data_IF_333362099158
#
_entry.id   IF_333362099158
#
_cell.length_a   1.000
_cell.length_b   1.000
_cell.length_c   1.000
_cell.angle_alpha   90.00
_cell.angle_beta   90.00
_cell.angle_gamma   90.00
#
_symmetry.space_group_name_H-M   'P 1'
#
loop_
_entity.id
_entity.type
_entity.pdbx_description
1 polymer ?
#
# COMPACT_ATOMS: atom_id res chain seq x y z
N UNK A 1 -9.58 -2.46 -21.79
CA UNK A 1 -7.98 -2.12 -20.65
C UNK A 1 -7.42 -3.51 -20.34
N UNK A 2 -6.25 -3.07 -19.69
CA UNK A 2 -5.70 -4.28 -18.96
C UNK A 2 -5.76 -4.62 -18.00
N UNK A 3 -5.23 -6.38 -17.74
CA UNK A 3 -5.47 -6.44 -15.96
C UNK A 3 -5.34 -5.43 -15.50
N UNK A 4 -4.10 -4.56 -15.11
CA UNK A 4 -3.25 -4.38 -14.33
C UNK A 4 -4.46 -2.83 -14.40
N UNK A 5 -5.19 -2.29 -15.59
CA UNK A 5 -6.04 -1.26 -15.46
C UNK A 5 -7.27 -0.99 -14.49
N UNK A 6 -7.52 -2.49 -14.66
CA UNK A 6 -8.75 -2.98 -14.03
C UNK A 6 -8.25 -2.77 -12.45
N UNK A 7 -7.52 -3.29 -12.07
CA UNK A 7 -6.78 -3.41 -11.03
C UNK A 7 -6.27 -2.02 -10.18
N UNK A 8 -6.16 -1.24 -10.86
CA UNK A 8 -5.81 0.69 -10.79
C UNK A 8 -7.14 0.79 -10.46
N UNK A 9 -8.18 0.99 -11.41
CA UNK A 9 -9.20 1.00 -11.25
C UNK A 9 -10.15 0.95 -9.65
N UNK A 10 -9.88 -0.32 -9.53
CA UNK A 10 -10.34 -0.63 -8.11
C UNK A 10 -9.91 -0.08 -7.10
N UNK A 11 -8.55 0.06 -7.18
CA UNK A 11 -7.41 0.42 -6.15
C UNK A 11 -7.58 2.09 -5.60
N UNK A 12 -7.98 2.47 -6.87
CA UNK A 12 -8.46 4.06 -6.74
C UNK A 12 -9.80 3.88 -5.84
N UNK A 13 -10.97 3.42 -6.16
CA UNK A 13 -12.19 3.30 -5.27
C UNK A 13 -11.85 2.35 -3.86
N UNK A 14 -11.01 1.67 -3.66
CA UNK A 14 -10.86 1.67 -2.81
C UNK A 14 -10.36 3.15 -1.66
N UNK A 15 -8.87 3.22 -2.51
CA UNK A 15 -8.48 4.61 -1.69
C UNK A 15 -9.83 6.06 -1.37
N UNK A 16 -10.43 6.06 -2.47
CA UNK A 16 -11.75 6.98 -1.94
C UNK A 16 -12.97 6.56 -1.43
N UNK A 17 -13.64 5.50 -1.55
CA UNK A 17 -14.77 5.02 -0.66
C UNK A 17 -14.42 4.34 0.94
N UNK A 18 -12.99 3.50 1.02
CA UNK A 18 -12.81 2.78 2.05
C UNK A 18 -11.95 3.91 2.67
N UNK A 19 -10.89 4.37 2.27
CA UNK A 19 -9.65 5.60 2.78
C UNK A 19 -9.86 7.06 3.06
N UNK A 20 -11.14 7.46 2.26
CA UNK A 20 -11.24 8.98 2.10
C UNK A 20 -10.56 9.57 1.51
N UNK A 21 -9.56 9.07 0.60
CA UNK A 21 -8.29 9.50 -0.28
C UNK A 21 -8.79 9.50 -1.28
N UNK A 22 -8.69 10.90 -2.11
CA UNK A 22 -8.95 11.38 -3.39
C UNK A 22 -7.48 11.13 -4.52
N UNK A 23 -7.54 9.91 -4.79
CA UNK A 23 -6.11 9.09 -5.65
C UNK A 23 -5.49 10.26 -6.61
N UNK A 24 -4.54 10.52 -6.31
CA UNK A 24 -3.20 10.59 -7.52
C UNK A 24 -2.71 9.00 -7.77
N UNK A 25 -3.60 9.49 -9.63
CA UNK A 25 -3.56 8.26 -10.69
C UNK A 25 -2.34 7.88 -10.97
N UNK A 26 -0.99 9.34 -11.21
CA UNK A 26 0.06 8.48 -11.51
C UNK A 26 0.90 8.01 -10.78
N UNK A 27 0.73 8.30 -9.41
CA UNK A 27 1.58 7.44 -7.75
C UNK A 27 1.01 6.33 -7.88
N UNK A 28 -0.38 6.20 -7.62
CA UNK A 28 -1.50 5.21 -7.77
C UNK A 28 -0.68 3.80 -8.69
N UNK A 29 -0.48 4.59 -9.91
CA UNK A 29 -0.02 3.76 -11.43
C UNK A 29 1.14 2.93 -11.03
N UNK A 30 2.32 3.76 -10.51
CA UNK A 30 3.90 3.73 -10.36
C UNK A 30 3.80 2.62 -9.21
N UNK A 31 3.37 3.20 -7.85
CA UNK A 31 3.36 2.10 -6.72
C UNK A 31 2.53 0.55 -7.38
N UNK A 32 1.69 0.59 -8.19
CA UNK A 32 1.35 -0.62 -8.30
C UNK A 32 1.81 -1.54 -9.09
N UNK A 33 2.48 -0.82 -10.51
CA UNK A 33 3.38 -1.38 -11.53
C UNK A 33 5.34 -1.52 -10.69
N UNK A 34 5.31 -0.85 -9.23
CA UNK A 34 6.13 -1.24 -8.41
C UNK A 34 5.96 -2.38 -7.32
N UNK A 35 5.01 -2.59 -7.57
CA UNK A 35 4.33 -4.17 -7.05
C UNK A 35 4.79 -5.25 -7.65
N UNK A 36 4.40 -5.21 -8.78
CA UNK A 36 4.75 -5.92 -10.00
C UNK A 36 3.75 -6.91 -10.06
N UNK A 37 4.20 -8.31 -10.54
CA UNK A 37 3.32 -9.64 -10.99
C UNK A 37 2.42 -9.79 -9.42
N UNK A 38 3.16 -9.92 -8.47
CA UNK A 38 2.09 -9.93 -7.31
C UNK A 38 0.49 -9.32 -7.09
N UNK A 39 0.71 -8.36 -7.52
CA UNK A 39 -0.69 -7.66 -7.81
C UNK A 39 -2.06 -8.58 -8.45
N UNK A 40 -1.29 -9.92 -9.42
CA UNK A 40 -2.16 -11.24 -9.96
C UNK A 40 -2.75 -11.65 -9.21
N UNK A 41 -2.03 -12.17 -7.82
CA UNK A 41 -2.01 -13.24 -6.98
C UNK A 41 -2.62 -13.05 -6.29
N UNK A 42 -3.95 -13.46 -5.48
CA UNK A 42 -4.69 -12.73 -4.52
C UNK A 42 -4.14 -12.83 -3.53
N UNK A 43 -3.17 -14.10 -2.75
CA UNK A 43 -2.87 -14.09 -1.64
C UNK A 43 -1.33 -12.99 -1.57
N UNK A 44 -0.71 -12.69 -2.25
CA UNK A 44 0.31 -11.68 -2.19
C UNK A 44 -0.02 -10.64 -2.84
N UNK A 45 -1.38 -10.39 -3.51
CA UNK A 45 -1.65 -9.21 -3.96
C UNK A 45 -2.63 -8.25 -2.16
N UNK A 46 -2.77 -8.74 -1.58
CA UNK A 46 -3.19 -8.96 -0.13
C UNK A 46 -2.63 -8.52 1.03
N UNK A 47 -2.40 -7.77 2.36
CA UNK A 47 -2.09 -7.64 3.52
C UNK A 47 -2.63 -8.00 4.84
N UNK A 48 -2.32 -9.01 5.62
CA UNK A 48 -3.25 -8.92 6.95
C UNK A 48 -2.82 -7.79 7.77
N UNK A 49 -3.44 -7.31 7.92
CA UNK A 49 -3.30 -6.16 9.19
C UNK A 49 -3.10 -6.30 10.36
N UNK A 50 -3.46 -7.99 10.79
CA UNK A 50 -3.16 -8.76 12.09
C UNK A 50 -1.85 -9.30 12.44
N UNK A 51 -1.17 -9.94 11.01
CA UNK A 51 -0.24 -10.32 10.93
C UNK A 51 0.78 -9.80 11.17
N UNK A 52 1.58 -10.15 12.30
CA UNK A 52 2.80 -9.41 12.96
C UNK A 52 4.29 -9.67 11.71
N UNK A 53 4.11 -11.06 11.36
CA UNK A 53 5.29 -10.92 9.98
C UNK A 53 4.53 -10.34 8.91
N UNK A 54 3.65 -10.55 8.75
CA UNK A 54 3.13 -9.70 7.36
C UNK A 54 3.83 -8.23 7.50
N UNK A 55 3.03 -7.66 8.47
CA UNK A 55 3.36 -6.31 8.78
C UNK A 55 5.18 -5.83 9.00
N UNK A 56 5.88 -7.11 9.36
CA UNK A 56 7.14 -6.82 9.40
C UNK A 56 7.75 -6.75 8.22
N UNK A 57 7.29 -7.67 7.19
CA UNK A 57 7.72 -8.04 5.71
C UNK A 57 7.66 -6.53 5.13
N UNK A 58 6.58 -5.73 5.42
CA UNK A 58 5.98 -4.34 5.35
C UNK A 58 7.03 -3.47 5.19
N UNK A 59 7.34 -3.29 6.67
CA UNK A 59 8.31 -2.33 7.27
C UNK A 59 9.55 -2.98 6.80
N UNK A 60 10.11 -4.11 6.36
CA UNK A 60 11.38 -3.99 6.47
C UNK A 60 11.54 -4.00 4.68
N UNK A 61 10.84 -4.80 4.11
CA UNK A 61 11.01 -4.72 2.98
C UNK A 61 10.63 -3.07 1.79
N UNK A 62 9.63 -2.90 2.57
CA UNK A 62 9.00 -1.93 1.59
C UNK A 62 9.20 -0.47 2.24
N UNK A 63 9.14 0.01 3.80
CA UNK A 63 9.54 1.19 4.34
C UNK A 63 10.80 1.83 3.77
N UNK A 64 11.56 -0.05 4.79
CA UNK A 64 13.05 0.09 5.23
C UNK A 64 13.92 0.37 3.56
N UNK A 65 13.89 -0.66 2.98
CA UNK A 65 14.47 -1.02 1.86
C UNK A 65 14.00 -0.74 0.81
N UNK A 66 12.86 -0.08 0.44
CA UNK A 66 12.69 0.59 -1.07
C UNK A 66 12.36 1.90 -0.93
N UNK A 67 12.05 2.16 0.16
CA UNK A 67 11.83 4.07 0.56
C UNK A 67 12.57 4.52 1.48
N UNK A 68 13.92 3.91 1.36
CA UNK A 68 14.98 4.30 2.29
C UNK A 68 14.75 4.76 4.20
N UNK A 69 13.18 4.50 4.29
CA UNK A 69 13.65 4.90 5.28
C UNK A 69 14.19 4.15 6.71
N UNK A 70 14.57 5.14 7.91
CA UNK A 70 15.32 4.68 8.65
C UNK A 70 14.18 3.49 9.59
N UNK A 71 14.82 2.81 10.43
CA UNK A 71 14.33 1.84 10.93
C UNK A 71 13.60 2.10 12.39
N UNK A 72 12.78 2.16 13.15
CA UNK A 72 12.27 2.97 14.18
C UNK A 72 10.71 2.91 14.58
N UNK A 73 10.31 3.21 15.94
CA UNK A 73 8.84 2.74 16.24
C UNK A 73 7.50 3.66 15.28
N UNK A 74 8.36 4.85 14.76
CA UNK A 74 7.36 5.18 13.59
C UNK A 74 6.77 4.84 12.20
N UNK A 75 7.61 3.77 12.16
CA UNK A 75 7.43 3.04 11.09
C UNK A 75 6.11 2.23 11.58
N UNK A 76 6.06 1.50 12.51
CA UNK A 76 4.88 0.31 13.05
C UNK A 76 3.88 1.04 13.33
N UNK A 77 3.82 2.70 13.67
CA UNK A 77 3.08 3.53 13.90
C UNK A 77 2.51 4.22 12.53
N UNK A 78 2.79 4.24 11.77
CA UNK A 78 2.24 4.64 10.34
C UNK A 78 1.87 3.29 9.79
N UNK A 79 2.21 1.83 9.92
CA UNK A 79 1.79 1.01 9.27
C UNK A 79 0.39 0.47 9.82
N UNK A 80 0.14 0.68 11.45
CA UNK A 80 -1.02 0.60 12.15
C UNK A 80 -1.84 2.12 11.57
N UNK A 81 -1.61 3.11 11.99
CA UNK A 81 -2.66 4.11 11.28
C UNK A 81 -3.16 3.76 9.38
N UNK A 82 -2.08 3.42 8.62
CA UNK A 82 -3.03 2.77 7.22
C UNK A 82 -3.71 1.86 7.45
N UNK A 83 -3.24 0.38 8.77
CA UNK A 83 -4.29 -0.42 8.29
C UNK A 83 -5.84 0.05 8.74
N UNK A 84 -5.83 0.97 10.17
CA UNK A 84 -6.96 1.39 10.63
C UNK A 84 -7.28 2.47 10.03
N UNK A 85 -6.87 2.98 8.86
CA UNK A 85 -6.96 4.07 7.56
C UNK A 85 -7.83 3.25 6.61
N UNK A 86 -7.56 1.95 6.47
CA UNK A 86 -7.87 1.44 5.17
C UNK A 86 -9.01 0.08 5.93
N UNK A 87 -9.39 0.69 7.03
CA UNK A 87 -10.31 -0.50 7.71
C UNK A 87 -10.23 -1.79 8.49
N UNK A 88 -9.74 -2.14 9.22
CA UNK A 88 -9.43 -3.59 10.50
C UNK A 88 -10.09 -4.28 9.65
N UNK A 89 -11.66 -4.23 9.46
CA UNK A 89 -12.87 -5.69 8.72
C UNK A 89 -12.72 -5.35 7.90
N UNK A 90 -12.08 -4.50 6.54
CA UNK A 90 -11.82 -4.73 5.36
C UNK A 90 -10.47 -6.33 5.74
N UNK A 91 -11.39 -7.10 4.82
CA UNK A 91 -10.92 -8.64 4.40
C UNK A 91 -9.77 -8.45 3.25
N UNK A 92 -9.72 -7.97 2.48
CA UNK A 92 -9.23 -7.48 1.65
C UNK A 92 -8.15 -6.01 1.23
N UNK A 93 -7.44 -5.98 2.28
CA UNK A 93 -6.58 -4.72 2.12
C UNK A 93 -5.19 -4.62 0.80
N UNK A 94 -5.50 -4.31 -0.11
CA UNK A 94 -4.53 -4.32 -1.35
C UNK A 94 -2.83 -3.77 -1.07
N UNK A 95 -2.33 -4.06 -1.67
CA UNK A 95 -0.91 -4.02 -1.14
C UNK A 95 -0.65 -2.57 -1.88
N UNK A 96 -0.76 -2.42 -3.38
CA UNK A 96 -0.56 -1.33 -3.88
C UNK A 96 -1.45 0.00 -3.22
N UNK A 97 -2.67 -0.68 -2.47
CA UNK A 97 -3.89 0.98 -1.77
C UNK A 97 -2.22 0.83 -0.13
N UNK A 98 -1.87 -0.53 0.37
CA UNK A 98 -1.56 0.01 1.53
C UNK A 98 -0.16 0.81 1.41
N UNK A 99 0.64 0.21 0.67
CA UNK A 99 1.97 0.96 -0.08
C UNK A 99 1.91 2.24 -0.81
N UNK A 100 0.76 2.51 -1.34
CA UNK A 100 0.08 4.13 -1.72
C UNK A 100 -0.10 4.87 -0.28
N UNK A 101 -0.56 4.54 0.27
CA UNK A 101 -0.64 5.43 1.99
C UNK A 101 0.22 5.01 2.28
N UNK A 102 0.97 4.38 2.80
CA UNK A 102 2.26 4.47 3.23
C UNK A 102 3.42 5.55 2.36
N UNK A 103 3.66 6.04 1.28
CA UNK A 103 4.19 6.35 0.65
C UNK A 103 3.46 7.83 0.23
N UNK A 104 2.35 7.95 1.25
CA UNK A 104 1.72 9.23 1.07
C UNK A 104 2.01 9.72 2.14
N UNK A 105 1.27 8.94 3.13
CA UNK A 105 2.31 8.97 4.81
C UNK A 105 3.75 9.57 5.63
N UNK A 106 4.32 9.20 4.63
CA UNK A 106 5.96 9.08 5.11
C UNK A 106 6.39 10.64 3.90
N UNK A 107 5.74 10.90 3.19
CA UNK A 107 5.77 11.94 2.37
C UNK A 107 7.09 11.59 1.13
N UNK A 108 7.08 10.16 0.45
CA UNK A 108 8.15 9.54 0.06
C UNK A 108 7.86 9.38 -1.80
N UNK A 109 6.84 10.48 -1.99
CA UNK A 109 6.30 10.36 -3.40
C UNK A 109 7.07 10.25 -4.41
N UNK A 110 8.41 11.23 -4.45
CA UNK A 110 9.20 11.01 -4.84
C UNK A 110 10.53 9.90 -5.20
N UNK A 111 10.01 8.82 -4.60
CA UNK A 111 10.48 7.97 -4.53
C UNK A 111 10.15 7.17 -6.14
N UNK A 112 8.88 7.40 -6.81
CA UNK A 112 8.42 7.24 -7.50
C UNK A 112 8.30 8.39 -9.06
N UNK A 113 9.19 8.30 -9.45
CA UNK A 113 9.92 9.25 -10.68
C UNK A 113 9.17 8.79 -11.66
#
# INVERSE_FOLDING_TARGET
>A
MSKRDELIVKYAADLKDKCGVTPNMDLLTKVTIGCGPSIYNADAATVSGTSESELATVKNNFLIKKLGLKDGPDLDKGINTVIDKYGRSNKNKYRAVVYYLLTVHFKKENSYK
#
